data_IF_104086779999
#
_entry.id   IF_104086779999
#
_cell.length_a   1.000
_cell.length_b   1.000
_cell.length_c   1.000
_cell.angle_alpha   90.00
_cell.angle_beta   90.00
_cell.angle_gamma   90.00
#
_symmetry.space_group_name_H-M   'P 1'
#
loop_
_entity.id
_entity.type
_entity.pdbx_description
1 polymer ?
#
# COMPACT_ATOMS: atom_id res chain seq x y z
N UNK A 1 -15.66 63.49 -7.14
CA UNK A 1 -15.19 63.14 -6.11
C UNK A 1 -14.99 61.65 -6.56
N UNK A 2 -13.51 61.27 -7.19
CA UNK A 2 -13.55 59.47 -7.31
C UNK A 2 -13.93 59.15 -5.53
N UNK A 3 -13.95 57.16 -6.02
CA UNK A 3 -13.80 56.20 -6.56
C UNK A 3 -14.39 55.41 -6.69
N UNK A 4 -14.36 54.58 -8.03
CA UNK A 4 -15.17 53.67 -8.60
C UNK A 4 -13.93 52.24 -8.83
N UNK A 5 -13.73 51.52 -8.06
CA UNK A 5 -12.74 50.40 -8.08
C UNK A 5 -13.40 49.29 -9.05
N UNK A 6 -13.06 48.76 -10.22
CA UNK A 6 -13.50 48.01 -11.15
C UNK A 6 -12.45 47.05 -10.93
N UNK A 7 -13.12 45.48 -10.76
CA UNK A 7 -12.41 44.62 -11.54
C UNK A 7 -13.09 43.66 -12.16
N UNK A 8 -12.67 44.12 -13.62
CA UNK A 8 -12.73 43.00 -14.75
C UNK A 8 -12.38 41.60 -14.61
N UNK A 9 -12.87 40.62 -14.30
CA UNK A 9 -12.16 39.14 -14.38
C UNK A 9 -12.67 38.61 -15.96
N UNK A 10 -11.59 39.01 -16.52
CA UNK A 10 -12.09 38.03 -17.90
C UNK A 10 -11.72 36.68 -18.04
N UNK A 11 -13.09 36.16 -18.31
CA UNK A 11 -13.21 34.79 -18.36
C UNK A 11 -14.06 34.46 -19.65
N UNK A 12 -12.96 33.70 -20.17
CA UNK A 12 -13.47 33.26 -22.05
C UNK A 12 -14.05 31.87 -21.15
N UNK A 13 -15.37 32.14 -21.89
CA UNK A 13 -16.25 30.66 -22.02
C UNK A 13 -16.06 30.04 -23.22
N UNK A 14 -15.20 28.78 -23.30
CA UNK A 14 -15.07 28.08 -24.66
C UNK A 14 -15.92 26.93 -23.82
N UNK A 15 -16.86 27.05 -24.71
CA UNK A 15 -17.57 25.25 -24.80
C UNK A 15 -16.96 25.08 -25.98
N UNK A 16 -16.46 23.85 -25.98
CA UNK A 16 -15.57 22.51 -26.87
C UNK A 16 -15.92 21.88 -26.65
N UNK A 17 -17.03 20.95 -27.53
CA UNK A 17 -16.58 19.12 -27.75
C UNK A 17 -15.10 18.82 -28.10
N UNK A 18 -14.70 18.11 -27.77
CA UNK A 18 -13.60 17.44 -28.01
C UNK A 18 -12.39 18.51 -29.01
N UNK A 19 -11.40 18.67 -28.52
CA UNK A 19 -9.82 18.38 -28.56
C UNK A 19 -9.30 18.42 -27.07
N UNK A 20 -7.80 18.00 -27.37
CA UNK A 20 -6.61 18.00 -26.63
C UNK A 20 -6.49 19.40 -26.67
N UNK A 21 -6.31 19.97 -25.16
CA UNK A 21 -5.65 21.54 -25.05
C UNK A 21 -4.42 21.19 -23.81
N UNK A 22 -3.35 21.66 -24.15
CA UNK A 22 -2.06 22.02 -23.14
C UNK A 22 -1.73 23.29 -24.04
N UNK A 23 -1.54 24.06 -22.98
CA UNK A 23 -1.33 25.55 -23.40
C UNK A 23 0.08 26.04 -22.32
N UNK A 24 0.98 26.47 -22.91
CA UNK A 24 2.21 26.97 -21.86
C UNK A 24 1.79 28.98 -22.81
N UNK A 25 1.37 29.82 -21.46
CA UNK A 25 2.22 30.71 -21.67
C UNK A 25 2.70 30.99 -20.14
N UNK A 26 3.60 32.16 -20.33
CA UNK A 26 4.47 32.33 -19.30
C UNK A 26 4.12 33.91 -18.50
N UNK A 27 3.36 33.02 -17.22
CA UNK A 27 2.63 33.81 -15.90
C UNK A 27 2.09 32.50 -15.21
N UNK A 28 2.02 32.53 -13.95
CA UNK A 28 2.00 31.35 -13.44
C UNK A 28 0.24 31.17 -13.53
N UNK A 29 -0.32 30.61 -14.37
CA UNK A 29 -1.74 30.30 -15.31
C UNK A 29 -2.22 28.98 -14.31
N UNK A 30 -3.49 28.92 -13.36
CA UNK A 30 -4.47 28.40 -13.07
C UNK A 30 -4.66 27.11 -14.20
N UNK A 31 -4.41 26.12 -14.79
CA UNK A 31 -4.78 25.10 -15.48
C UNK A 31 -6.32 24.88 -14.79
N UNK A 32 -7.40 24.38 -15.83
CA UNK A 32 -8.38 23.65 -15.63
C UNK A 32 -8.45 22.38 -16.49
N UNK A 33 -8.65 21.44 -16.09
CA UNK A 33 -8.52 20.31 -16.37
C UNK A 33 -9.74 19.30 -16.57
N UNK A 34 -10.72 18.89 -17.66
CA UNK A 34 -11.84 18.80 -17.57
C UNK A 34 -11.93 17.53 -19.06
N UNK A 35 -13.00 16.97 -18.83
CA UNK A 35 -12.78 15.92 -20.54
C UNK A 35 -11.72 14.95 -20.49
N UNK A 36 -11.72 14.31 -21.93
CA UNK A 36 -10.77 13.47 -21.62
C UNK A 36 -8.85 14.52 -21.78
N UNK A 37 -8.50 14.14 -20.55
CA UNK A 37 -6.56 14.59 -20.73
C UNK A 37 -5.59 13.40 -20.90
N UNK A 38 -5.44 13.60 -22.26
CA UNK A 38 -4.46 12.79 -22.84
C UNK A 38 -3.26 12.77 -22.63
N UNK A 39 -2.48 14.12 -21.89
CA UNK A 39 -0.93 14.14 -21.13
C UNK A 39 -0.44 14.26 -19.71
N UNK A 40 0.49 14.13 -19.27
CA UNK A 40 0.43 14.05 -17.63
C UNK A 40 0.20 14.90 -17.36
N UNK A 41 -0.61 14.64 -15.81
CA UNK A 41 -0.67 15.76 -15.20
C UNK A 41 -0.30 15.87 -14.06
N UNK A 42 0.15 17.25 -13.75
CA UNK A 42 1.12 18.05 -12.87
C UNK A 42 0.21 18.63 -12.04
N UNK A 43 -0.70 18.46 -10.92
CA UNK A 43 -1.55 19.63 -10.42
C UNK A 43 -0.45 20.60 -9.16
N UNK A 44 -0.72 22.23 -9.20
CA UNK A 44 -0.36 22.51 -8.51
C UNK A 44 -1.39 23.22 -7.74
N UNK A 45 -1.13 24.05 -6.44
CA UNK A 45 -2.32 24.97 -5.86
C UNK A 45 -3.42 25.40 -6.42
N UNK A 46 -3.40 26.30 -7.65
CA UNK A 46 -4.37 26.77 -8.23
C UNK A 46 -4.93 26.08 -9.27
N UNK A 47 -4.54 24.61 -9.56
CA UNK A 47 -5.20 23.88 -10.70
C UNK A 47 -6.57 23.30 -9.88
N UNK A 48 -7.62 23.40 -11.33
CA UNK A 48 -8.97 22.95 -10.89
C UNK A 48 -9.02 21.47 -12.03
N UNK A 49 -9.50 20.22 -11.03
CA UNK A 49 -10.22 19.48 -12.23
C UNK A 49 -11.68 19.70 -11.94
N UNK A 50 -12.09 19.77 -13.13
CA UNK A 50 -13.81 19.74 -13.18
C UNK A 50 -14.56 17.89 -13.16
N UNK A 51 -15.34 18.21 -12.67
CA UNK A 51 -16.38 16.93 -12.44
C UNK A 51 -16.27 16.34 -13.78
N UNK A 52 -16.62 14.88 -14.03
CA UNK A 52 -15.94 13.73 -14.71
C UNK A 52 -15.13 13.61 -16.20
N UNK A 53 -14.20 13.96 -15.23
CA UNK A 53 -12.49 14.02 -16.47
C UNK A 53 -12.08 12.94 -16.25
N UNK A 54 -11.87 12.40 -17.08
CA UNK A 54 -10.88 11.34 -17.64
C UNK A 54 -9.18 11.73 -17.85
N UNK A 55 -8.44 11.05 -16.96
CA UNK A 55 -7.44 11.13 -16.97
C UNK A 55 -6.83 9.53 -17.92
N UNK A 56 -6.44 9.99 -19.23
CA UNK A 56 -6.14 8.99 -20.26
C UNK A 56 -4.55 9.04 -19.81
N UNK A 57 -3.86 9.27 -18.92
CA UNK A 57 -2.65 9.65 -18.90
C UNK A 57 -1.89 9.54 -17.18
N UNK A 58 -0.98 9.61 -17.32
CA UNK A 58 -0.59 9.38 -15.79
C UNK A 58 -0.49 10.74 -15.01
N UNK A 59 -1.28 10.77 -13.68
CA UNK A 59 -1.60 11.58 -12.78
C UNK A 59 -0.77 11.85 -11.78
N UNK A 60 0.41 12.83 -11.32
CA UNK A 60 0.58 13.31 -10.70
C UNK A 60 0.47 14.33 -9.70
N UNK A 61 0.34 14.20 -8.87
CA UNK A 61 -0.19 15.85 -7.65
C UNK A 61 0.96 15.18 -6.73
N UNK A 62 1.90 16.12 -6.25
CA UNK A 62 3.11 16.69 -5.76
C UNK A 62 2.93 18.00 -4.74
N UNK A 63 3.39 17.63 -3.43
CA UNK A 63 3.46 19.17 -2.88
C UNK A 63 2.38 20.46 -2.94
N UNK A 64 1.05 20.06 -3.28
CA UNK A 64 -0.61 20.50 -2.97
C UNK A 64 -1.01 20.48 -1.76
N UNK A 65 -0.57 21.42 -0.47
CA UNK A 65 -1.13 21.26 0.27
C UNK A 65 -2.51 22.07 0.81
N UNK A 66 -2.92 22.49 -0.71
CA UNK A 66 -4.12 22.44 -0.53
C UNK A 66 -5.12 21.43 -1.34
N UNK A 67 -4.74 20.83 -2.17
CA UNK A 67 -5.79 19.13 -2.58
C UNK A 67 -6.08 18.73 -1.64
N UNK A 68 -7.34 18.48 -1.45
CA UNK A 68 -8.35 17.54 -0.66
C UNK A 68 -8.50 16.56 -1.21
N UNK A 69 -8.34 16.36 -2.91
CA UNK A 69 -9.53 15.52 -3.70
C UNK A 69 -9.68 15.63 -4.87
N UNK A 70 -10.01 14.74 -5.54
CA UNK A 70 -10.57 14.37 -6.91
C UNK A 70 -11.78 15.04 -7.04
N UNK A 71 -12.47 15.23 -8.21
CA UNK A 71 -14.21 15.35 -7.94
C UNK A 71 -14.70 14.35 -8.69
N UNK A 72 -15.98 13.97 -8.21
CA UNK A 72 -16.74 12.84 -8.78
C UNK A 72 -16.95 12.54 -10.01
N UNK A 73 -16.96 11.36 -10.56
CA UNK A 73 -17.03 11.29 -11.93
C UNK A 73 -15.65 11.57 -12.42
N UNK A 74 -14.48 11.50 -11.69
CA UNK A 74 -12.84 11.30 -12.08
C UNK A 74 -12.99 9.90 -12.81
N UNK A 75 -11.91 9.21 -13.37
CA UNK A 75 -11.63 8.68 -14.07
C UNK A 75 -10.19 8.21 -14.27
N UNK A 76 -9.22 6.94 -13.92
CA UNK A 76 -8.22 7.05 -14.28
C UNK A 76 -7.75 6.03 -14.67
N UNK A 77 -7.42 5.63 -16.00
CA UNK A 77 -6.73 5.09 -17.40
C UNK A 77 -5.39 4.59 -17.26
N UNK A 78 -4.29 5.51 -16.16
CA UNK A 78 -3.26 4.76 -16.19
C UNK A 78 -2.55 5.53 -14.65
N UNK A 79 -1.55 5.26 -14.26
CA UNK A 79 -1.24 5.66 -12.76
C UNK A 79 -1.15 7.16 -12.18
N UNK A 80 -2.14 6.75 -11.29
CA UNK A 80 -2.33 7.93 -9.99
C UNK A 80 -1.04 7.72 -8.75
N UNK A 81 -0.78 9.15 -8.55
CA UNK A 81 0.40 9.15 -7.88
C UNK A 81 0.17 10.49 -7.33
N UNK A 82 -0.03 10.63 -5.69
CA UNK A 82 -0.63 11.92 -4.75
C UNK A 82 0.51 11.59 -3.54
N UNK A 83 1.41 12.71 -3.30
CA UNK A 83 2.47 12.94 -2.39
C UNK A 83 2.73 14.35 -1.46
N UNK A 84 2.82 14.08 -0.62
CA UNK A 84 3.05 15.77 -0.14
C UNK A 84 2.20 16.73 -0.19
N UNK A 85 0.59 15.92 -0.11
CA UNK A 85 -0.89 16.53 0.00
C UNK A 85 -1.15 16.46 1.19
N UNK A 86 -1.29 17.05 2.36
CA UNK A 86 -1.54 17.43 3.67
C UNK A 86 -3.16 17.01 4.02
N UNK A 87 -3.64 17.78 2.85
CA UNK A 87 -4.99 18.29 3.15
C UNK A 87 -5.93 17.09 2.25
N UNK A 88 -5.01 16.15 1.14
CA UNK A 88 -5.60 14.84 0.37
C UNK A 88 -6.43 13.90 1.42
N UNK A 89 -7.36 13.81 1.27
CA UNK A 89 -8.50 12.64 2.25
C UNK A 89 -9.19 11.83 1.48
N UNK A 90 -9.25 11.75 0.11
CA UNK A 90 -9.39 10.31 -0.41
C UNK A 90 -9.92 10.86 -1.99
N UNK A 91 -9.76 9.24 -2.83
CA UNK A 91 -10.76 9.06 -3.62
C UNK A 91 -12.25 9.15 -3.88
N UNK A 92 -12.86 9.73 -4.97
CA UNK A 92 -14.25 9.84 -5.32
C UNK A 92 -15.05 8.61 -5.29
N UNK A 93 -15.84 8.36 -4.64
CA UNK A 93 -16.88 6.60 -4.85
C UNK A 93 -16.49 6.28 -6.12
N UNK A 94 -16.54 4.81 -6.23
CA UNK A 94 -16.59 3.90 -7.03
C UNK A 94 -15.39 3.97 -8.10
N UNK A 95 -14.26 4.70 -7.67
CA UNK A 95 -13.22 4.90 -8.04
C UNK A 95 -12.61 3.25 -8.84
N UNK A 96 -12.79 3.05 -10.40
CA UNK A 96 -11.16 2.46 -10.67
C UNK A 96 -10.28 2.65 -11.13
N UNK A 97 -9.18 2.22 -10.40
CA UNK A 97 -7.80 2.15 -11.04
C UNK A 97 -7.22 1.20 -11.81
N UNK A 98 -7.21 1.13 -13.17
CA UNK A 98 -6.82 0.26 -14.43
C UNK A 98 -5.49 0.39 -14.27
N UNK A 99 -4.53 1.29 -13.38
CA UNK A 99 -2.89 1.18 -13.56
C UNK A 99 -2.72 1.33 -11.85
N UNK A 100 -1.51 1.05 -11.97
CA UNK A 100 -1.11 1.54 -10.24
C UNK A 100 -1.40 2.59 -9.67
N UNK A 101 -1.38 3.12 -8.37
CA UNK A 101 -1.99 3.89 -7.74
C UNK A 101 -0.80 3.86 -6.83
N UNK A 102 -0.54 5.28 -5.85
CA UNK A 102 0.15 5.42 -4.76
C UNK A 102 -0.34 6.65 -4.02
N UNK A 103 -0.26 6.65 -2.54
CA UNK A 103 -0.03 7.74 -1.68
C UNK A 103 1.17 7.96 -0.82
N UNK A 104 1.77 9.01 -0.84
CA UNK A 104 2.75 9.06 -0.02
C UNK A 104 2.92 10.43 0.57
N UNK A 105 3.21 10.55 2.32
CA UNK A 105 3.16 11.56 3.18
C UNK A 105 2.01 12.37 3.10
N UNK A 106 0.78 11.98 2.90
CA UNK A 106 -0.40 12.51 2.94
C UNK A 106 -1.10 11.77 4.85
N UNK A 107 -1.19 12.84 5.73
CA UNK A 107 -1.47 12.16 6.75
C UNK A 107 -3.14 12.67 6.58
N UNK A 108 -3.76 13.26 6.00
CA UNK A 108 -5.36 13.60 5.93
C UNK A 108 -5.63 12.44 4.72
N UNK A 109 -5.03 11.47 4.59
CA UNK A 109 -5.55 10.19 3.33
C UNK A 109 -6.09 8.99 4.64
N UNK A 110 -7.37 8.80 4.84
CA UNK A 110 -7.96 7.92 5.79
C UNK A 110 -8.44 6.46 4.89
N UNK A 111 -8.23 6.58 3.26
CA UNK A 111 -8.82 5.10 3.06
C UNK A 111 -8.94 5.45 1.38
N UNK A 112 -9.02 4.36 1.02
CA UNK A 112 -10.00 4.34 -0.28
C UNK A 112 -11.05 3.84 -0.20
N UNK A 113 -12.67 4.49 -1.28
CA UNK A 113 -13.85 4.71 -1.33
C UNK A 113 -14.45 3.40 -1.20
N UNK A 114 -15.34 3.07 -0.80
CA UNK A 114 -15.98 1.65 -1.11
C UNK A 114 -16.26 1.97 -2.59
N UNK A 115 -16.17 0.46 -2.86
CA UNK A 115 -16.39 -0.41 -4.61
C UNK A 115 -15.14 0.33 -5.31
N UNK A 116 -13.87 0.08 -4.97
CA UNK A 116 -12.70 0.66 -5.52
C UNK A 116 -12.14 -0.84 -5.94
N UNK A 117 -11.59 -0.62 -7.37
CA UNK A 117 -11.23 -2.17 -8.13
C UNK A 117 -9.73 -1.41 -8.09
N UNK A 118 -9.20 -2.38 -7.55
CA UNK A 118 -7.42 -1.89 -7.78
C UNK A 118 -6.43 -3.26 -8.93
N UNK A 119 -6.18 -2.79 -10.67
CA UNK A 119 -6.11 -3.85 -10.95
C UNK A 119 -4.75 -3.81 -11.51
N UNK A 120 -3.64 -3.20 -10.78
CA UNK A 120 -2.26 -3.01 -10.96
C UNK A 120 -2.05 -2.89 -9.42
N UNK A 121 -0.35 -2.40 -9.10
CA UNK A 121 0.39 -2.08 -7.96
C UNK A 121 -0.53 -1.10 -7.39
N UNK A 122 -0.97 -1.24 -5.79
CA UNK A 122 -1.03 -0.46 -4.79
C UNK A 122 -0.16 -0.22 -3.77
N UNK A 123 0.36 1.20 -3.35
CA UNK A 123 1.31 1.37 -2.27
C UNK A 123 0.15 2.90 -1.68
N UNK A 124 0.63 2.66 -0.20
CA UNK A 124 0.46 3.87 0.51
C UNK A 124 1.48 3.77 1.76
N UNK A 125 2.00 4.77 1.82
CA UNK A 125 3.04 4.77 2.12
C UNK A 125 3.29 6.19 3.28
N UNK A 126 3.82 6.72 4.40
CA UNK A 126 3.80 7.44 5.58
C UNK A 126 2.37 8.29 5.49
N UNK A 127 1.38 7.29 5.51
CA UNK A 127 -0.14 8.35 5.71
C UNK A 127 -0.44 7.25 7.02
N UNK A 128 -0.57 8.65 8.41
CA UNK A 128 -0.78 7.93 9.40
C UNK A 128 -1.80 8.46 9.89
N UNK A 129 -3.39 9.06 8.93
CA UNK A 129 -4.55 8.83 9.05
C UNK A 129 -5.08 7.38 8.28
N UNK A 130 -4.37 6.69 7.52
CA UNK A 130 -4.59 5.32 6.20
C UNK A 130 -5.02 3.93 7.41
N UNK A 131 -6.27 3.94 7.55
CA UNK A 131 -6.61 2.92 8.25
C UNK A 131 -6.96 1.78 7.65
N UNK A 132 -7.15 1.59 6.95
CA UNK A 132 -7.61 0.48 5.91
C UNK A 132 -7.73 0.42 4.28
N UNK A 133 -8.39 -0.81 3.63
CA UNK A 133 -8.60 -0.65 2.22
C UNK A 133 -10.25 -0.99 2.62
N UNK A 134 -10.94 -0.65 1.27
CA UNK A 134 -12.81 -0.83 1.16
C UNK A 134 -12.95 -2.53 1.80
N UNK A 135 -14.06 -2.65 2.02
CA UNK A 135 -14.72 -4.34 2.27
C UNK A 135 -15.10 -4.85 0.69
N UNK A 136 -14.52 -6.11 0.70
CA UNK A 136 -14.60 -6.98 -0.33
C UNK A 136 -13.41 -6.64 -1.62
N UNK A 137 -12.28 -6.03 -1.14
CA UNK A 137 -11.30 -5.63 -1.96
C UNK A 137 -10.33 -7.31 -2.58
N UNK A 138 -10.07 -7.10 -3.63
CA UNK A 138 -9.15 -8.30 -4.15
C UNK A 138 -7.84 -7.34 -4.64
N UNK A 139 -6.72 -7.75 -4.85
CA UNK A 139 -5.32 -7.58 -5.18
C UNK A 139 -5.09 -8.18 -6.14
N UNK A 140 -5.01 -7.97 -7.50
CA UNK A 140 -4.84 -8.80 -8.65
C UNK A 140 -3.38 -8.65 -8.90
N UNK A 141 -2.37 -7.34 -8.15
CA UNK A 141 -1.01 -7.56 -8.48
C UNK A 141 -0.56 -6.95 -6.81
N UNK A 142 0.93 -6.27 -6.84
CA UNK A 142 1.39 -5.74 -5.70
C UNK A 142 0.88 -4.81 -4.80
N UNK A 143 0.56 -5.30 -2.94
CA UNK A 143 0.14 -4.56 -2.49
C UNK A 143 1.18 -3.81 -1.64
N UNK A 144 1.19 -2.93 -1.25
CA UNK A 144 2.17 -2.07 0.12
C UNK A 144 1.24 -1.42 1.28
N UNK A 145 1.80 -1.18 2.43
CA UNK A 145 1.25 -0.35 3.49
C UNK A 145 2.72 -0.22 3.92
N UNK A 146 3.26 0.81 3.81
CA UNK A 146 4.24 1.25 4.68
C UNK A 146 4.73 2.68 5.76
N UNK A 147 4.83 2.20 6.66
CA UNK A 147 5.08 3.55 7.84
C UNK A 147 3.95 4.17 8.19
N UNK A 148 2.51 2.78 8.24
CA UNK A 148 1.21 4.07 8.34
C UNK A 148 0.86 3.53 10.05
N UNK A 149 0.76 4.25 11.02
CA UNK A 149 0.64 4.00 12.30
C UNK A 149 -0.83 3.21 12.49
N UNK A 150 -1.64 4.27 11.68
CA UNK A 150 -2.98 4.00 11.55
C UNK A 150 -3.61 2.72 10.73
N UNK A 151 -2.86 1.90 10.38
CA UNK A 151 -3.38 1.07 9.36
C UNK A 151 -3.70 -0.23 10.30
N UNK A 152 -5.04 -0.67 10.22
CA UNK A 152 -5.28 -1.42 11.35
C UNK A 152 -5.08 -3.34 10.24
N UNK A 153 -6.06 -3.31 9.11
CA UNK A 153 -5.95 -4.91 8.64
C UNK A 153 -6.33 -4.20 7.21
N UNK A 154 -5.97 -5.24 6.64
CA UNK A 154 -7.02 -5.44 4.96
C UNK A 154 -8.09 -5.85 6.06
N UNK A 155 -9.38 -5.82 4.79
CA UNK A 155 -10.69 -6.54 5.25
C UNK A 155 -10.48 -8.19 5.34
N UNK A 156 -11.03 -8.92 6.22
CA UNK A 156 -11.33 -9.72 5.88
C UNK A 156 -11.84 -10.51 5.03
N UNK A 157 -11.15 -12.01 4.32
CA UNK A 157 -10.94 -13.00 3.86
C UNK A 157 -10.59 -11.96 1.95
N UNK A 158 -9.61 -10.98 2.04
CA UNK A 158 -8.99 -10.21 1.21
C UNK A 158 -8.13 -11.21 0.50
N UNK A 159 -8.12 -11.37 -0.86
CA UNK A 159 -7.24 -12.38 -1.52
C UNK A 159 -5.76 -11.36 -2.41
N UNK A 160 -5.14 -12.06 -2.30
CA UNK A 160 -3.34 -11.47 -3.12
C UNK A 160 -2.91 -12.07 -3.85
N UNK A 161 -3.24 -12.07 -5.12
CA UNK A 161 -2.38 -12.33 -6.22
C UNK A 161 -0.62 -12.25 -6.36
N UNK A 162 -0.04 -11.55 -5.82
CA UNK A 162 0.85 -11.20 -5.84
C UNK A 162 1.72 -10.59 -4.45
N UNK A 163 2.80 -10.32 -4.36
CA UNK A 163 3.32 -9.63 -2.97
C UNK A 163 3.02 -8.77 -2.40
N UNK A 164 2.70 -9.16 -1.30
CA UNK A 164 2.22 -8.37 -0.15
C UNK A 164 3.16 -7.69 0.58
N UNK A 165 3.54 -6.60 0.97
CA UNK A 165 4.09 -6.26 2.18
C UNK A 165 3.53 -4.87 3.02
N UNK A 166 3.25 -5.04 4.35
CA UNK A 166 3.10 -4.92 5.71
C UNK A 166 4.44 -4.00 6.61
N UNK A 167 4.93 -2.92 6.37
CA UNK A 167 5.64 -2.83 7.09
C UNK A 167 5.75 -1.19 8.23
N UNK A 168 6.21 -1.34 9.18
CA UNK A 168 5.87 -0.14 10.33
C UNK A 168 4.95 -0.13 10.10
N UNK A 169 3.73 -0.67 10.52
CA UNK A 169 2.13 -0.61 11.04
C UNK A 169 2.31 -0.89 12.40
N UNK A 170 1.97 -0.13 13.31
CA UNK A 170 2.19 -0.78 14.49
C UNK A 170 0.87 -1.28 15.43
N UNK A 171 -0.11 -0.15 14.21
CA UNK A 171 -1.37 -1.02 14.66
C UNK A 171 -2.42 -2.27 13.74
N UNK A 172 -0.99 -2.83 12.78
CA UNK A 172 -1.86 -3.63 12.27
C UNK A 172 -1.63 -5.32 12.91
N UNK A 173 -2.70 -6.03 13.42
CA UNK A 173 -2.49 -6.95 14.03
C UNK A 173 -2.91 -8.39 13.19
N UNK A 174 -2.73 -8.05 11.95
CA UNK A 174 -3.01 -9.11 10.86
C UNK A 174 -4.58 -8.99 10.43
N UNK A 175 -5.14 -9.80 9.56
CA UNK A 175 -6.51 -10.01 8.65
C UNK A 175 -7.35 -11.23 8.45
N UNK A 176 -8.42 -11.98 9.00
CA UNK A 176 -8.91 -13.25 9.18
C UNK A 176 -9.13 -13.80 7.59
N UNK A 177 -8.62 -14.75 7.11
CA UNK A 177 -9.23 -15.52 6.51
C UNK A 177 -8.76 -15.03 4.77
N UNK A 178 -7.24 -14.13 4.97
CA UNK A 178 -6.49 -13.76 3.83
C UNK A 178 -6.75 -14.86 3.29
N UNK A 179 -5.97 -14.81 2.21
CA UNK A 179 -5.67 -16.27 1.18
C UNK A 179 -4.18 -14.96 0.21
N UNK A 180 -3.18 -15.89 0.09
CA UNK A 180 -2.18 -15.59 -1.15
C UNK A 180 -2.41 -16.83 -1.95
N UNK A 181 -2.37 -16.37 -3.32
CA UNK A 181 -2.27 -17.17 -4.62
C UNK A 181 -3.42 -18.34 -4.67
N UNK A 182 -4.11 -18.36 -3.87
CA UNK A 182 -5.18 -19.81 -3.63
C UNK A 182 -5.09 -20.26 -1.99
N UNK A 183 -4.04 -19.78 -1.43
CA UNK A 183 -3.12 -20.59 -0.17
C UNK A 183 -4.27 -19.56 1.04
N UNK A 184 -4.46 -20.32 1.91
CA UNK A 184 -4.98 -19.25 3.31
C UNK A 184 -3.69 -19.10 3.88
N UNK A 185 -3.72 -17.90 4.27
CA UNK A 185 -2.69 -16.94 4.91
C UNK A 185 -3.05 -17.81 6.50
N UNK A 186 -1.95 -18.11 7.33
CA UNK A 186 -2.29 -18.47 8.57
C UNK A 186 -2.45 -16.93 9.51
N UNK A 187 -3.79 -17.40 10.39
CA UNK A 187 -3.86 -15.86 10.76
C UNK A 187 -3.82 -17.02 12.48
N UNK A 188 -4.12 -15.88 13.59
CA UNK A 188 -4.38 -16.19 15.27
C UNK A 188 -3.51 -17.48 15.40
N UNK A 189 -4.41 -17.92 16.51
CA UNK A 189 -3.50 -19.55 16.80
C UNK A 189 -2.56 -20.53 15.93
N UNK A 190 -2.95 -20.49 14.74
CA UNK A 190 -2.18 -21.45 13.73
C UNK A 190 -0.74 -20.49 13.66
N UNK A 191 -0.75 -19.42 13.24
CA UNK A 191 0.10 -18.36 13.09
C UNK A 191 1.07 -18.90 14.74
N UNK A 192 0.58 -17.94 15.73
CA UNK A 192 1.11 -18.15 16.62
C UNK A 192 1.70 -19.68 17.51
N UNK A 193 0.78 -20.45 16.85
CA UNK A 193 1.33 -21.84 17.33
C UNK A 193 3.22 -22.23 16.52
N UNK A 194 2.76 -21.66 15.27
CA UNK A 194 4.00 -21.96 14.36
C UNK A 194 5.09 -20.80 14.67
N UNK A 195 4.94 -19.71 15.12
CA UNK A 195 6.19 -18.69 15.43
C UNK A 195 6.45 -19.38 16.70
N UNK A 196 6.20 -19.26 17.47
CA UNK A 196 6.26 -19.82 18.98
C UNK A 196 7.14 -21.45 19.05
N UNK A 197 6.78 -22.42 18.19
CA UNK A 197 7.68 -23.30 18.17
C UNK A 197 8.96 -22.91 17.00
N UNK A 198 9.46 -21.74 16.20
CA UNK A 198 10.35 -21.29 16.01
C UNK A 198 11.45 -20.67 17.10
N UNK A 199 10.29 -20.20 17.55
CA UNK A 199 10.82 -19.55 18.94
C UNK A 199 11.67 -20.35 20.04
N UNK A 200 10.88 -21.26 20.46
CA UNK A 200 11.71 -22.05 21.59
C UNK A 200 12.63 -23.15 20.72
N UNK A 201 13.16 -23.41 19.48
CA UNK A 201 14.09 -23.53 19.11
C UNK A 201 15.31 -22.55 19.00
N UNK A 202 14.97 -21.06 18.17
CA UNK A 202 16.11 -19.76 18.18
C UNK A 202 16.38 -19.47 20.14
N UNK A 203 14.98 -19.96 20.69
CA UNK A 203 15.89 -19.55 22.44
C UNK A 203 16.76 -20.71 22.87
N UNK A 204 16.68 -21.66 22.25
CA UNK A 204 17.83 -22.95 22.90
C UNK A 204 18.80 -23.09 22.40
N UNK A 205 18.96 -22.41 21.13
CA UNK A 205 19.89 -22.39 20.52
C UNK A 205 19.90 -21.25 19.70
N UNK A 206 20.75 -19.65 19.85
CA UNK A 206 20.01 -18.92 19.57
C UNK A 206 21.36 -18.33 17.60
N UNK A 207 22.31 -19.05 17.83
CA UNK A 207 23.08 -19.30 16.46
C UNK A 207 22.29 -19.97 15.49
N UNK A 208 20.96 -20.86 15.59
CA UNK A 208 20.88 -21.49 14.64
C UNK A 208 19.61 -20.54 13.29
N UNK A 209 19.58 -19.18 13.79
CA UNK A 209 18.97 -17.85 13.16
C UNK A 209 19.82 -17.35 13.09
N UNK A 210 20.50 -17.36 11.56
CA UNK A 210 21.70 -16.53 11.08
C UNK A 210 21.35 -15.88 9.68
N UNK A 211 20.41 -14.52 9.69
CA UNK A 211 19.84 -14.23 8.83
C UNK A 211 20.55 -13.49 7.47
N UNK A 212 21.81 -13.04 8.47
CA UNK A 212 23.32 -13.02 7.06
C UNK A 212 23.97 -13.57 6.27
N UNK A 213 23.53 -15.21 7.12
CA UNK A 213 23.99 -16.19 6.07
C UNK A 213 23.61 -17.44 6.64
N UNK A 214 23.94 -18.13 5.41
CA UNK A 214 23.30 -19.92 4.83
C UNK A 214 24.72 -20.74 6.26
N UNK A 215 23.63 -21.61 6.62
CA UNK A 215 24.37 -22.27 7.47
C UNK A 215 23.85 -23.46 7.63
N UNK A 216 24.49 -25.00 8.12
CA UNK A 216 23.26 -26.36 7.91
C UNK A 216 22.69 -26.12 9.29
N UNK A 217 21.56 -27.19 9.03
CA UNK A 217 20.57 -27.58 10.17
C UNK A 217 19.45 -26.57 10.42
N UNK A 218 19.35 -25.43 9.56
CA UNK A 218 17.70 -24.52 9.65
C UNK A 218 18.08 -23.56 8.37
N UNK A 219 17.15 -22.65 8.10
CA UNK A 219 17.19 -21.70 7.25
C UNK A 219 17.83 -20.58 8.04
N UNK A 220 18.12 -19.70 7.02
CA UNK A 220 18.71 -18.34 6.60
C UNK A 220 17.59 -17.57 7.71
N UNK A 221 16.48 -17.21 6.61
CA UNK A 221 15.60 -16.17 7.00
C UNK A 221 14.27 -17.00 8.09
N UNK A 222 13.45 -15.92 8.49
CA UNK A 222 12.56 -16.79 9.69
C UNK A 222 11.61 -17.05 8.67
N UNK A 223 11.57 -16.92 7.29
CA UNK A 223 10.36 -17.09 6.67
C UNK A 223 10.31 -18.99 6.10
N UNK A 224 12.33 -18.87 5.99
CA UNK A 224 12.13 -20.73 5.64
C UNK A 224 12.03 -21.31 6.85
N UNK A 225 12.27 -21.10 8.01
CA UNK A 225 12.25 -21.84 9.37
C UNK A 225 10.52 -21.98 9.00
N UNK A 226 9.49 -20.79 8.97
CA UNK A 226 8.46 -21.70 8.41
C UNK A 226 8.21 -22.89 7.37
N UNK A 227 9.06 -22.55 6.54
CA UNK A 227 9.37 -23.37 5.45
C UNK A 227 9.49 -24.75 6.44
N UNK A 228 10.83 -25.15 6.76
CA UNK A 228 11.40 -26.12 7.27
C UNK A 228 10.77 -27.01 8.22
N UNK A 229 9.86 -26.26 9.32
CA UNK A 229 9.22 -26.58 10.13
C UNK A 229 8.35 -27.94 9.32
N UNK A 230 7.72 -27.21 8.59
CA UNK A 230 6.28 -27.72 7.42
C UNK A 230 7.06 -29.44 6.82
N UNK A 231 8.31 -29.58 7.18
CA UNK A 231 8.72 -30.61 6.29
C UNK A 231 8.65 -30.80 4.57
N UNK A 232 8.23 -32.09 4.45
CA UNK A 232 7.75 -31.92 2.51
C UNK A 232 7.07 -31.21 2.10
N UNK A 233 5.76 -31.01 2.77
CA UNK A 233 5.04 -29.82 2.96
C UNK A 233 5.13 -28.69 1.99
N UNK A 234 5.79 -28.19 3.36
CA UNK A 234 6.67 -26.93 3.49
C UNK A 234 7.29 -26.27 2.25
N UNK A 235 8.31 -27.53 1.67
CA UNK A 235 9.14 -27.34 0.60
C UNK A 235 8.61 -27.89 -0.75
N UNK A 236 7.21 -28.37 -0.90
CA UNK A 236 6.36 -28.49 -1.92
C UNK A 236 5.61 -27.02 -2.14
N UNK A 237 4.66 -26.13 -0.58
CA UNK A 237 4.47 -24.52 -1.07
C UNK A 237 5.55 -24.00 -1.79
N UNK A 238 7.17 -23.74 -1.10
CA UNK A 238 7.80 -22.99 -1.69
C UNK A 238 8.29 -23.24 -2.82
N UNK A 239 8.05 -24.83 -3.82
CA UNK A 239 8.03 -24.78 -5.36
C UNK A 239 7.19 -24.30 -5.87
N UNK A 240 6.06 -24.35 -5.20
CA UNK A 240 4.76 -23.98 -5.76
C UNK A 240 4.75 -22.64 -5.70
N UNK A 241 5.21 -21.83 -4.91
CA UNK A 241 4.61 -20.13 -4.83
C UNK A 241 5.54 -19.92 -5.35
N UNK A 242 6.95 -20.32 -5.76
CA UNK A 242 8.13 -19.67 -6.19
C UNK A 242 9.39 -19.13 -5.31
N UNK A 243 8.96 -18.70 -3.94
CA UNK A 243 9.58 -17.81 -3.54
C UNK A 243 9.41 -18.49 -1.90
N UNK A 244 10.71 -18.29 -1.10
CA UNK A 244 10.81 -18.87 0.76
C UNK A 244 9.94 -17.90 1.36
N UNK A 245 9.60 -16.63 0.83
CA UNK A 245 9.04 -15.76 1.76
C UNK A 245 7.40 -15.75 1.34
N UNK A 246 7.00 -16.26 0.17
CA UNK A 246 5.57 -16.82 -0.22
C UNK A 246 4.89 -17.77 0.72
N UNK A 247 6.09 -18.58 0.44
CA UNK A 247 5.44 -19.69 1.68
C UNK A 247 5.32 -19.63 3.25
N UNK A 248 6.66 -18.64 3.60
CA UNK A 248 6.91 -17.60 4.92
C UNK A 248 5.44 -17.47 5.18
N UNK A 249 4.75 -16.39 4.25
CA UNK A 249 3.37 -15.52 4.76
C UNK A 249 2.51 -16.23 4.83
N UNK A 250 2.00 -17.58 4.04
CA UNK A 250 0.95 -18.48 4.05
C UNK A 250 1.47 -19.33 5.38
N UNK A 251 2.44 -19.48 5.60
CA UNK A 251 2.91 -20.58 7.11
C UNK A 251 2.85 -19.51 8.13
N UNK A 252 3.23 -18.46 8.25
CA UNK A 252 3.80 -17.60 9.51
C UNK A 252 2.32 -16.34 9.87
N UNK A 253 1.79 -16.17 8.47
CA UNK A 253 0.99 -14.71 9.27
C UNK A 253 1.96 -13.63 8.31
N UNK A 254 0.78 -12.70 8.46
CA UNK A 254 1.47 -10.99 8.25
C UNK A 254 2.50 -11.08 9.48
N UNK A 255 2.31 -10.88 10.32
CA UNK A 255 2.80 -10.64 11.82
C UNK A 255 4.71 -10.97 11.53
N UNK A 256 4.77 -12.16 11.25
CA UNK A 256 6.13 -12.91 10.37
C UNK A 256 6.41 -12.06 9.39
N UNK A 257 5.99 -11.87 8.64
CA UNK A 257 6.38 -11.47 6.95
C UNK A 257 6.91 -10.17 7.38
N UNK A 258 6.17 -9.44 7.92
CA UNK A 258 7.12 -8.16 8.13
C UNK A 258 8.44 -7.97 8.61
N UNK A 259 9.18 -9.30 9.42
CA UNK A 259 10.49 -9.60 9.85
C UNK A 259 11.20 -10.52 8.57
N UNK A 260 10.53 -10.73 7.98
CA UNK A 260 11.59 -11.61 6.73
C UNK A 260 12.53 -11.19 6.31
N UNK A 261 12.93 -9.88 6.46
CA UNK A 261 13.49 -9.08 5.33
C UNK A 261 14.70 -8.24 6.52
N UNK A 262 14.34 -8.80 7.87
CA UNK A 262 15.00 -7.70 8.64
C UNK A 262 16.68 -8.32 9.07
N UNK A 263 17.58 -7.81 7.52
CA UNK A 263 19.35 -8.89 7.57
C UNK A 263 19.62 -7.39 8.65
N UNK A 264 21.16 -8.44 8.76
CA UNK A 264 22.43 -7.56 9.67
C UNK A 264 22.33 -7.46 11.21
N UNK A 265 23.32 -7.22 11.90
CA UNK A 265 22.82 -6.98 13.28
C UNK A 265 22.03 -6.81 13.87
N UNK A 266 21.31 -5.88 13.56
CA UNK A 266 20.04 -4.68 14.34
C UNK A 266 18.88 -5.41 13.87
N UNK A 267 18.62 -6.09 12.59
CA UNK A 267 17.44 -6.82 12.30
C UNK A 267 17.14 -7.82 13.10
N UNK A 268 18.52 -8.60 12.85
CA UNK A 268 18.33 -10.15 13.19
C UNK A 268 18.22 -10.69 15.28
N UNK A 269 19.07 -9.22 15.50
CA UNK A 269 18.65 -8.79 17.32
C UNK A 269 17.14 -8.03 17.37
N UNK A 270 16.25 -7.58 16.69
CA UNK A 270 15.27 -7.81 16.88
C UNK A 270 13.86 -8.62 16.21
N UNK A 271 13.93 -9.08 15.38
CA UNK A 271 13.74 -10.71 14.61
C UNK A 271 13.66 -11.97 16.25
N UNK A 272 14.59 -11.86 17.14
CA UNK A 272 15.01 -13.01 18.26
C UNK A 272 14.31 -12.30 19.44
N UNK A 273 14.79 -10.90 19.98
CA UNK A 273 13.79 -10.07 21.03
C UNK A 273 12.52 -10.60 20.39
N UNK A 274 11.66 -10.33 19.32
CA UNK A 274 10.66 -10.28 19.06
C UNK A 274 10.05 -12.36 19.53
N UNK A 275 10.67 -12.78 18.80
CA UNK A 275 10.54 -14.46 19.27
C UNK A 275 10.65 -14.48 20.97
N UNK A 276 11.71 -14.31 21.34
CA UNK A 276 11.54 -14.51 22.93
C UNK A 276 10.68 -14.06 23.34
N UNK A 277 10.07 -12.51 23.26
CA UNK A 277 8.41 -12.23 23.32
C UNK A 277 6.85 -13.23 23.24
N UNK A 278 7.10 -13.93 22.05
CA UNK A 278 6.11 -14.79 22.16
C UNK A 278 6.01 -15.97 23.03
N UNK A 279 6.83 -16.32 23.83
CA UNK A 279 7.64 -17.68 24.27
C UNK A 279 6.79 -16.74 25.97
N UNK A 280 7.23 -15.28 26.34
CA UNK A 280 6.73 -14.92 27.67
C UNK A 280 5.11 -14.57 27.69
N UNK A 281 5.02 -14.91 26.41
CA UNK A 281 3.22 -14.07 26.27
C UNK A 281 2.57 -15.45 27.03
N UNK A 282 2.97 -16.69 27.01
CA UNK A 282 2.00 -17.67 26.94
C UNK A 282 2.40 -18.69 28.56
N UNK A 283 3.29 -17.45 29.42
CA UNK A 283 3.07 -18.23 31.05
C UNK A 283 2.32 -17.21 31.98
#
# INVERSE_FOLDING_TARGET
MRFLVSFSANYTKVKVQEKTLTYHTKEPTMTIYSGIVRGPVYLNNRDRIEPDTTFASSVEIINCPGFTGFPDGATFEAWVWVANCPAFTGFPDGTTFAASVGVRNCPGFTGFPDGTTFAAWVEVRNCPGFTGFPDGTTFAASVGVINCPGFTGFPDGTTFASWVRVIDCPAFTGSRGCTFRGHAIAFGDEANERIRRIAAIVQAEPTRLKMSEWHCGTSHCLAGWGVHQEGDKGAALERELGETAYAGLVLLGFEAASRFYNEGGEGEREVRDWLRSKLETAA
#
